data_IF_824133089809
#
_entry.id   IF_824133089809
#
_cell.length_a   1.000
_cell.length_b   1.000
_cell.length_c   1.000
_cell.angle_alpha   90.00
_cell.angle_beta   90.00
_cell.angle_gamma   90.00
#
_symmetry.space_group_name_H-M   'P 1'
#
loop_
_entity.id
_entity.type
_entity.pdbx_description
1 polymer ?
#
# COMPACT_ATOMS: atom_id res chain seq x y z
N UNK A 1 7.20 -10.28 4.19
CA UNK A 1 6.57 -11.01 3.43
C UNK A 1 4.92 -10.85 4.08
N UNK A 2 4.56 -9.95 3.40
CA UNK A 2 3.20 -9.59 3.90
C UNK A 2 2.05 -10.82 2.89
N UNK A 3 1.20 -11.31 3.71
CA UNK A 3 0.44 -11.89 2.68
C UNK A 3 -0.71 -11.11 2.30
N UNK A 4 -1.05 -10.86 0.81
CA UNK A 4 -2.57 -10.25 0.15
C UNK A 4 -3.46 -10.50 0.94
N UNK A 5 -3.46 -9.34 1.92
CA UNK A 5 -5.11 -10.07 2.99
C UNK A 5 -5.70 -8.57 2.88
N UNK A 6 -6.95 -8.75 2.40
CA UNK A 6 -8.00 -7.97 3.01
C UNK A 6 -8.12 -7.52 4.49
N UNK A 7 -7.99 -6.54 4.89
CA UNK A 7 -7.45 -5.88 6.06
C UNK A 7 -8.60 -4.77 6.64
N UNK A 8 -9.28 -5.20 7.73
CA UNK A 8 -10.24 -4.34 8.63
C UNK A 8 -9.43 -3.72 9.05
N UNK A 9 -9.32 -2.18 8.63
CA UNK A 9 -8.63 -0.71 9.24
C UNK A 9 -9.71 -0.49 9.88
N UNK A 10 -9.87 -0.07 11.59
CA UNK A 10 -10.29 0.85 12.38
C UNK A 10 -10.27 2.06 12.09
N UNK A 11 -10.82 3.13 11.80
CA UNK A 11 -10.36 4.28 11.59
C UNK A 11 -9.60 5.17 12.79
N UNK A 12 -8.91 6.07 13.02
CA UNK A 12 -8.21 6.55 13.99
C UNK A 12 -9.77 7.62 14.88
N UNK A 13 -10.01 7.27 16.24
CA UNK A 13 -11.09 7.38 17.11
C UNK A 13 -11.08 9.02 16.88
N UNK A 14 -11.65 9.37 15.72
CA UNK A 14 -12.60 10.58 15.70
C UNK A 14 -14.27 10.96 16.27
N UNK A 15 -14.43 11.26 17.26
CA UNK A 15 -15.60 11.62 18.06
C UNK A 15 -16.66 11.66 17.01
N UNK A 16 -16.81 12.56 16.00
CA UNK A 16 -17.38 12.89 14.94
C UNK A 16 -17.53 11.52 13.91
N UNK A 17 -17.43 10.45 13.43
CA UNK A 17 -17.56 10.15 12.69
C UNK A 17 -17.84 8.15 12.82
N UNK A 18 -18.66 7.99 12.17
CA UNK A 18 -19.11 6.60 11.97
C UNK A 18 -18.39 5.66 12.23
N UNK A 19 -18.08 5.17 13.19
CA UNK A 19 -17.04 3.55 12.91
C UNK A 19 -16.85 2.69 12.18
N UNK A 20 -16.93 2.93 10.75
CA UNK A 20 -16.50 2.27 9.61
C UNK A 20 -15.54 1.47 9.38
N UNK A 21 -15.50 0.26 9.60
CA UNK A 21 -14.50 -0.61 9.62
C UNK A 21 -14.13 -1.15 7.53
N UNK A 22 -12.96 -0.39 7.30
CA UNK A 22 -12.79 -0.30 5.71
C UNK A 22 -12.06 -1.50 5.55
N UNK A 23 -12.08 -2.30 4.88
CA UNK A 23 -11.82 -3.12 4.13
C UNK A 23 -11.05 -2.62 2.91
N UNK A 24 -9.53 -3.09 2.96
CA UNK A 24 -8.33 -2.70 2.53
C UNK A 24 -8.00 -3.49 1.81
N UNK A 25 -7.11 -3.60 0.98
CA UNK A 25 -6.08 -4.89 0.31
C UNK A 25 -4.53 -4.64 1.12
N UNK A 26 -4.04 -5.38 1.83
CA UNK A 26 -2.31 -5.10 2.38
C UNK A 26 -1.64 -5.27 0.67
N UNK A 27 -0.92 -4.40 0.93
CA UNK A 27 0.17 -4.90 -0.58
C UNK A 27 1.69 -4.78 0.04
N UNK A 28 1.92 -4.41 0.62
CA UNK A 28 3.18 -4.43 1.24
C UNK A 28 3.60 -3.97 2.89
N UNK A 29 4.44 -4.62 3.40
CA UNK A 29 4.74 -5.30 4.94
C UNK A 29 6.71 -4.48 5.14
N UNK A 30 6.47 -3.73 6.69
CA UNK A 30 7.73 -3.17 7.20
C UNK A 30 9.08 -4.03 6.26
N UNK A 31 10.54 -3.01 5.60
CA UNK A 31 11.10 -3.10 4.99
C UNK A 31 11.21 -3.61 3.11
N UNK A 32 9.52 -3.50 3.34
CA UNK A 32 9.40 -4.10 1.73
C UNK A 32 9.42 -2.35 0.87
N UNK A 33 9.95 -2.54 -0.53
CA UNK A 33 9.86 -1.61 -1.01
C UNK A 33 8.64 -1.92 -2.55
N UNK A 34 8.35 -0.55 -2.59
CA UNK A 34 7.12 -0.68 -3.29
C UNK A 34 7.06 0.34 -4.36
N UNK A 35 7.17 0.32 -5.33
CA UNK A 35 6.00 1.50 -6.32
C UNK A 35 4.91 2.12 -6.06
N UNK A 36 4.70 3.25 -6.15
CA UNK A 36 3.59 3.79 -5.68
C UNK A 36 2.61 4.09 -6.81
N UNK A 37 1.35 4.66 -6.72
CA UNK A 37 0.36 5.10 -8.15
C UNK A 37 0.17 6.60 -7.91
N UNK A 38 1.37 7.31 -7.06
CA UNK A 38 0.64 8.86 -7.44
C UNK A 38 0.82 9.37 -5.78
N UNK A 39 1.26 8.33 -4.62
CA UNK A 39 2.30 9.09 -3.43
C UNK A 39 3.65 10.23 -3.72
N UNK A 40 3.62 10.63 -2.90
CA UNK A 40 4.90 11.86 -2.82
C UNK A 40 5.88 11.66 -3.67
N UNK A 41 6.36 9.97 -3.93
CA UNK A 41 7.44 9.46 -4.20
C UNK A 41 7.43 8.36 -4.89
N UNK A 42 7.65 8.44 -6.48
CA UNK A 42 7.47 6.82 -7.07
C UNK A 42 7.35 5.85 -6.52
N UNK A 43 8.51 5.56 -5.61
CA UNK A 43 9.31 4.60 -4.50
C UNK A 43 8.79 4.88 -3.39
N UNK A 44 8.61 3.90 -2.02
CA UNK A 44 8.85 4.11 -1.00
C UNK A 44 9.25 2.52 0.18
N UNK A 45 10.21 3.01 0.82
CA UNK A 45 10.55 1.59 1.93
C UNK A 45 9.21 1.61 2.61
N UNK A 46 8.57 0.73 3.06
CA UNK A 46 7.78 0.73 4.23
C UNK A 46 8.69 1.04 5.54
N UNK A 47 7.90 2.27 6.35
CA UNK A 47 8.88 1.67 7.80
C UNK A 47 8.55 0.87 8.68
N UNK A 48 9.53 0.77 9.84
CA UNK A 48 9.04 -0.27 10.54
C UNK A 48 7.74 -0.22 11.34
N UNK A 49 6.98 -1.52 11.82
CA UNK A 49 5.80 -1.32 12.29
C UNK A 49 4.75 -0.79 11.32
N UNK A 50 5.04 -0.40 9.93
CA UNK A 50 4.01 0.16 9.54
C UNK A 50 3.85 -0.27 8.07
N UNK A 51 2.48 -0.53 7.37
CA UNK A 51 2.38 -1.51 5.92
C UNK A 51 1.51 -0.44 5.25
N UNK A 52 1.89 -1.38 3.58
CA UNK A 52 0.68 -0.56 2.90
C UNK A 52 -0.27 -1.32 2.15
N UNK A 53 -1.42 -0.06 2.24
CA UNK A 53 -2.48 -0.83 1.71
C UNK A 53 -3.67 0.07 1.03
N UNK A 54 -4.24 -0.64 -0.05
CA UNK A 54 -4.65 -0.19 -0.95
C UNK A 54 -5.95 -0.43 -1.67
N UNK A 55 -7.48 0.33 -1.88
CA UNK A 55 -8.82 -0.35 -2.28
C UNK A 55 -8.88 -0.51 -3.77
N UNK A 56 -9.88 -1.49 -3.79
CA UNK A 56 -10.22 -1.81 -5.29
C UNK A 56 -10.76 -0.87 -6.16
N UNK A 57 -11.22 0.06 -5.56
CA UNK A 57 -11.92 1.16 -6.09
C UNK A 57 -11.01 2.45 -6.01
N UNK A 58 -10.45 2.07 -6.66
CA UNK A 58 -8.97 3.43 -7.25
C UNK A 58 -9.58 4.65 -7.22
N UNK A 59 -10.58 5.25 -7.75
CA UNK A 59 -11.36 6.64 -8.55
C UNK A 59 -12.01 7.35 -7.04
N UNK A 60 -12.31 6.52 -5.51
CA UNK A 60 -13.41 6.76 -4.91
C UNK A 60 -12.32 6.39 -3.44
N UNK A 61 -11.38 5.35 -3.67
CA UNK A 61 -10.90 4.85 -2.29
C UNK A 61 -9.67 6.19 -1.95
N UNK A 62 -9.99 6.21 -0.83
CA UNK A 62 -9.05 6.96 0.23
C UNK A 62 -8.35 5.53 1.09
N UNK A 63 -7.25 5.52 -0.01
CA UNK A 63 -5.76 4.48 0.81
C UNK A 63 -4.40 5.51 1.01
N UNK A 64 -3.77 4.22 1.11
CA UNK A 64 -2.16 4.72 1.25
C UNK A 64 -1.29 5.42 0.42
N UNK A 65 -1.69 5.26 -0.90
CA UNK A 65 -1.62 6.28 -2.60
C UNK A 65 -2.04 7.78 -1.61
N UNK A 66 -2.95 8.57 -0.98
CA UNK A 66 -3.22 9.27 -0.51
C UNK A 66 -2.75 9.84 1.45
N UNK A 67 -2.92 8.74 1.99
CA UNK A 67 -2.23 8.96 3.45
C UNK A 67 -0.79 8.56 3.94
N UNK A 68 -0.59 7.70 2.95
CA UNK A 68 0.70 7.14 3.21
C UNK A 68 0.79 5.82 3.98
N UNK A 69 1.77 4.99 4.25
CA UNK A 69 2.27 3.88 5.01
C UNK A 69 1.31 3.98 6.27
N UNK A 70 0.58 2.96 6.90
CA UNK A 70 -0.67 3.19 7.94
C UNK A 70 0.46 1.92 9.31
N UNK A 71 -0.09 2.16 10.41
CA UNK A 71 0.96 1.76 11.58
C UNK A 71 -0.12 0.14 11.21
N UNK A 72 0.73 -1.15 11.40
CA UNK A 72 0.18 -2.35 11.41
C UNK A 72 -1.12 -2.87 12.62
N UNK A 73 -0.93 -1.49 13.63
CA UNK A 73 -1.67 -2.35 14.57
C UNK A 73 -3.34 -1.65 14.92
N UNK A 74 -3.25 -0.44 13.48
CA UNK A 74 -4.55 -0.63 13.36
C UNK A 74 -5.14 -1.50 12.20
N UNK A 75 -5.32 -2.77 12.00
CA UNK A 75 -5.03 -3.72 11.44
C UNK A 75 -6.10 -4.67 12.48
N UNK A 76 -7.19 -5.25 12.36
CA UNK A 76 -7.70 -5.93 13.23
C UNK A 76 -8.37 -7.24 12.71
N UNK A 77 -8.55 -7.71 11.37
CA UNK A 77 -9.11 -8.68 10.74
C UNK A 77 -8.27 -9.13 9.62
N UNK A 78 -9.11 -10.94 9.35
CA UNK A 78 -8.27 -11.53 7.90
C UNK A 78 -9.97 -11.52 7.30
N UNK A 79 -10.16 -11.00 6.16
CA UNK A 79 -10.75 -12.04 5.00
C UNK A 79 -10.46 -13.15 4.38
N UNK A 80 -10.74 -13.93 4.64
CA UNK A 80 -10.63 -15.63 4.07
C UNK A 80 -11.31 -16.06 3.44
N UNK A 81 -12.58 -15.49 2.88
CA UNK A 81 -13.70 -16.63 2.16
C UNK A 81 -14.46 -15.28 1.53
N UNK A 82 -14.88 -15.33 0.24
CA UNK A 82 -16.41 -15.01 -0.32
C UNK A 82 -17.24 -15.83 -0.23
N UNK A 83 -18.02 -15.51 0.50
CA UNK A 83 -19.70 -16.38 0.65
C UNK A 83 -20.44 -16.60 -0.28
N UNK A 84 -20.82 -15.03 -0.60
CA UNK A 84 -21.55 -15.00 -1.54
C UNK A 84 -21.67 -13.94 -2.49
N UNK A 85 -21.89 -14.07 -3.88
CA UNK A 85 -23.00 -15.12 -4.24
C UNK A 85 -22.82 -16.58 -4.45
N UNK A 86 -23.27 -17.25 -4.01
CA UNK A 86 -22.80 -18.56 -4.04
C UNK A 86 -21.52 -19.17 -4.72
N UNK A 87 -22.21 -18.76 -6.28
CA UNK A 87 -21.24 -18.93 -7.43
C UNK A 87 -20.04 -18.40 -7.19
N UNK A 88 -20.28 -17.17 -6.26
CA UNK A 88 -18.63 -16.90 -6.26
C UNK A 88 -17.74 -17.33 -5.16
N UNK A 89 -18.89 -18.03 -4.21
CA UNK A 89 -17.45 -19.36 -2.99
C UNK A 89 -16.15 -19.57 -3.33
N UNK A 90 -15.45 -18.43 -2.83
CA UNK A 90 -13.93 -18.93 -3.22
C UNK A 90 -13.58 -18.09 -1.82
N UNK A 91 -12.23 -19.15 -1.62
CA UNK A 91 -11.08 -18.80 -1.03
C UNK A 91 -10.40 -17.43 -1.46
N UNK A 92 -9.92 -16.56 -0.76
CA UNK A 92 -9.52 -15.29 -1.04
C UNK A 92 -7.59 -15.79 -1.09
N UNK A 93 -7.37 -15.89 -2.37
CA UNK A 93 -5.54 -16.04 -2.70
C UNK A 93 -4.99 -15.05 -2.95
N UNK A 94 -3.50 -15.27 -1.92
CA UNK A 94 -2.59 -14.30 -2.18
C UNK A 94 -2.50 -13.71 -3.56
N UNK A 95 -3.14 -12.61 -4.01
CA UNK A 95 -2.36 -11.63 -5.17
C UNK A 95 -0.77 -11.09 -4.82
N UNK A 96 -0.31 -11.81 -5.42
CA UNK A 96 1.20 -11.12 -5.45
C UNK A 96 1.33 -10.43 -6.76
N UNK A 97 1.82 -9.01 -6.47
CA UNK A 97 1.76 -8.30 -7.88
C UNK A 97 3.22 -8.37 -8.12
N UNK A 98 4.08 -9.15 -8.45
CA UNK A 98 5.71 -9.04 -8.52
C UNK A 98 5.80 -7.44 -9.15
N UNK A 99 5.52 -6.64 -10.30
CA UNK A 99 5.93 -5.65 -10.57
C UNK A 99 5.53 -4.43 -10.19
N UNK A 100 5.19 -5.08 -8.66
CA UNK A 100 5.13 -4.09 -7.92
C UNK A 100 6.15 -3.68 -6.40
N UNK A 101 6.63 -4.75 -6.15
CA UNK A 101 8.07 -5.11 -5.57
C UNK A 101 8.67 -4.78 -6.30
N UNK A 102 9.66 -4.13 -5.42
CA UNK A 102 11.05 -4.22 -6.31
C UNK A 102 12.30 -4.92 -5.33
N UNK A 103 13.23 -5.39 -6.14
CA UNK A 103 14.32 -6.15 -5.37
C UNK A 103 14.95 -4.94 -5.07
N UNK A 104 16.33 -5.76 -4.24
CA UNK A 104 16.95 -4.14 -3.74
C UNK A 104 18.03 -3.85 -5.07
N UNK A 105 17.94 -4.86 -6.06
CA UNK A 105 18.90 -4.47 -7.28
C UNK A 105 18.05 -3.17 -8.33
N UNK A 106 16.77 -3.45 -8.40
CA UNK A 106 15.39 -2.18 -8.85
C UNK A 106 15.84 -1.20 -7.74
N UNK A 107 15.50 -1.21 -6.36
CA UNK A 107 15.70 -0.08 -5.99
C UNK A 107 16.60 0.65 -6.43
N UNK A 108 18.67 0.25 -6.18
CA UNK A 108 19.47 0.96 -6.26
C UNK A 108 19.15 1.62 -7.96
N UNK A 109 18.75 0.62 -8.45
CA UNK A 109 18.61 1.81 -10.11
C UNK A 109 17.74 2.64 -9.99
N UNK A 110 16.58 2.51 -9.46
CA UNK A 110 15.37 3.71 -9.19
C UNK A 110 15.90 5.26 -8.35
N UNK A 111 16.81 4.79 -7.03
CA UNK A 111 17.55 5.73 -6.41
C UNK A 111 18.25 6.54 -7.17
N UNK A 112 19.18 5.98 -7.93
CA UNK A 112 20.19 6.56 -8.60
C UNK A 112 19.28 7.52 -9.85
N UNK A 113 18.18 7.20 -10.53
CA UNK A 113 18.13 7.62 -11.20
C UNK A 113 16.50 8.99 -11.06
N UNK A 114 16.25 8.48 -9.35
CA UNK A 114 15.91 9.74 -8.91
C UNK A 114 17.01 10.81 -8.61
N UNK A 115 18.29 10.55 -8.00
CA UNK A 115 19.68 11.41 -7.56
C UNK A 115 20.09 12.21 -9.37
N UNK A 116 19.82 11.54 -9.87
CA UNK A 116 20.16 12.17 -11.47
C UNK A 116 19.34 13.43 -11.75
N UNK A 117 17.86 12.94 -11.50
CA UNK A 117 16.62 13.62 -11.88
C UNK A 117 16.80 14.65 -11.14
N UNK A 118 17.11 15.10 -9.79
CA UNK A 118 17.11 16.44 -9.10
C UNK A 118 18.60 16.81 -9.29
N UNK A 119 19.45 16.46 -9.68
CA UNK A 119 20.81 17.04 -10.24
C UNK A 119 20.38 18.01 -11.18
N UNK A 120 19.56 17.36 -12.28
CA UNK A 120 19.40 18.06 -13.43
C UNK A 120 18.08 19.03 -13.51
N UNK A 121 17.29 18.77 -12.55
CA UNK A 121 16.51 19.78 -12.01
C UNK A 121 17.28 21.54 -11.40
N UNK A 122 18.58 20.93 -11.02
CA UNK A 122 18.89 21.64 -10.63
C UNK A 122 19.82 22.57 -11.03
N UNK A 123 20.31 21.93 -11.75
CA UNK A 123 21.05 22.32 -13.26
C UNK A 123 20.57 23.51 -14.31
N UNK A 124 18.93 23.43 -14.42
CA UNK A 124 18.40 24.20 -15.24
C UNK A 124 17.95 25.41 -14.45
N UNK A 125 18.16 25.65 -13.08
CA UNK A 125 18.02 26.73 -12.23
C UNK A 125 19.18 27.64 -12.24
N UNK A 126 20.59 27.36 -12.44
CA UNK A 126 21.46 28.32 -12.97
C UNK A 126 21.49 28.79 -14.08
#
# INVERSE_FOLDING_TARGET
MVDGLFLMISPPKSPRCVKENQIKRLIALEGDLIKTKGYKKTHIRIPKGHCWVEGENRKYSIDSNSYGPVPIALLFGKASHIIWPLDRWKTLEKQFDPSRILTVNEYEKADKSNEESDCDVLRILD
#
